data_IF_483641503380
#
_entry.id   IF_483641503380
#
_cell.length_a   1.000
_cell.length_b   1.000
_cell.length_c   1.000
_cell.angle_alpha   90.00
_cell.angle_beta   90.00
_cell.angle_gamma   90.00
#
_symmetry.space_group_name_H-M   'P 1'
#
loop_
_entity.id
_entity.type
_entity.pdbx_description
1 polymer ?
#
# COMPACT_ATOMS: atom_id res chain seq x y z
N UNK A 1 5.38 24.31 -50.30
CA UNK A 1 6.37 23.32 -50.15
C UNK A 1 5.69 21.87 -50.36
N UNK A 2 6.02 21.02 -51.09
CA UNK A 2 5.23 20.08 -51.43
C UNK A 2 6.44 18.93 -50.40
N UNK A 3 5.17 18.12 -49.94
CA UNK A 3 6.16 16.67 -49.32
C UNK A 3 6.31 15.66 -50.59
N UNK A 4 7.18 16.38 -50.84
CA UNK A 4 7.90 14.78 -52.18
C UNK A 4 9.20 14.62 -51.25
N UNK A 5 8.97 13.39 -51.28
CA UNK A 5 10.12 12.32 -51.20
C UNK A 5 11.17 12.58 -50.27
N UNK A 6 12.00 11.77 -49.09
CA UNK A 6 12.89 12.54 -48.56
C UNK A 6 13.73 11.69 -49.92
N UNK A 7 14.91 12.76 -49.90
CA UNK A 7 15.82 12.80 -51.50
C UNK A 7 16.64 11.48 -51.87
N UNK A 8 15.72 10.55 -52.66
CA UNK A 8 16.42 9.70 -53.04
C UNK A 8 15.62 8.25 -53.24
N UNK A 9 14.50 8.74 -52.27
CA UNK A 9 13.82 7.14 -52.01
C UNK A 9 12.76 6.72 -53.06
N UNK A 10 12.26 6.23 -53.84
CA UNK A 10 11.80 5.50 -54.68
C UNK A 10 9.75 5.33 -53.70
N UNK A 11 9.32 5.29 -54.53
CA UNK A 11 7.88 5.84 -53.93
C UNK A 11 7.57 4.44 -52.85
N UNK A 12 7.96 3.03 -52.98
CA UNK A 12 7.96 1.49 -52.46
C UNK A 12 8.60 1.78 -51.22
N UNK A 13 9.99 2.69 -51.16
CA UNK A 13 10.79 2.60 -50.56
C UNK A 13 10.19 2.96 -49.13
N UNK A 14 9.43 4.36 -49.84
CA UNK A 14 8.46 5.16 -48.78
C UNK A 14 7.95 4.66 -47.68
N UNK A 15 6.99 4.04 -48.66
CA UNK A 15 5.63 3.01 -48.05
C UNK A 15 6.46 1.99 -46.87
N UNK A 16 7.46 1.27 -47.55
CA UNK A 16 7.80 0.61 -46.60
C UNK A 16 8.48 1.03 -45.16
N UNK A 17 9.08 2.00 -45.83
CA UNK A 17 9.91 3.16 -44.82
C UNK A 17 8.26 3.10 -43.28
N UNK A 18 7.34 3.97 -43.73
CA UNK A 18 6.25 4.30 -43.29
C UNK A 18 6.14 3.07 -42.26
N UNK A 19 5.69 1.97 -42.94
CA UNK A 19 5.34 0.92 -42.69
C UNK A 19 5.97 0.01 -41.65
N UNK A 20 7.55 0.28 -41.70
CA UNK A 20 8.20 -0.17 -41.04
C UNK A 20 8.11 0.53 -39.17
N UNK A 21 8.33 1.95 -39.80
CA UNK A 21 8.27 2.97 -38.25
C UNK A 21 6.93 2.66 -37.70
N UNK A 22 5.83 2.66 -38.09
CA UNK A 22 4.43 2.74 -37.85
C UNK A 22 3.96 1.09 -36.70
N UNK A 23 4.90 0.14 -37.46
CA UNK A 23 5.08 -1.34 -36.36
C UNK A 23 5.55 -0.84 -35.38
N UNK A 24 6.65 -0.17 -35.62
CA UNK A 24 8.05 -0.19 -34.03
C UNK A 24 6.92 0.95 -33.21
N UNK A 25 6.19 2.23 -33.94
CA UNK A 25 5.43 3.14 -32.91
C UNK A 25 4.37 2.15 -32.18
N UNK A 26 3.83 1.68 -32.91
CA UNK A 26 2.41 0.54 -31.91
C UNK A 26 3.20 -0.28 -31.22
N UNK A 27 4.58 -0.93 -31.50
CA UNK A 27 4.96 -2.02 -30.35
C UNK A 27 5.32 -1.05 -29.16
N UNK A 28 5.95 -0.10 -29.36
CA UNK A 28 6.24 1.13 -28.30
C UNK A 28 4.94 1.48 -27.72
N UNK A 29 3.89 1.33 -27.96
CA UNK A 29 2.48 2.04 -26.91
C UNK A 29 2.16 0.44 -26.02
N UNK A 30 2.21 -0.58 -27.18
CA UNK A 30 1.94 -1.70 -26.72
C UNK A 30 2.46 -2.21 -25.23
N UNK A 31 4.18 -2.02 -25.47
CA UNK A 31 5.08 -2.22 -24.31
C UNK A 31 4.89 -1.54 -23.37
N UNK A 32 4.61 -0.19 -23.59
CA UNK A 32 4.32 0.71 -22.63
C UNK A 32 2.58 0.01 -21.66
N UNK A 33 1.82 -0.14 -22.64
CA UNK A 33 0.44 -0.70 -21.50
C UNK A 33 1.01 -2.15 -20.55
N UNK A 34 1.49 -2.78 -21.39
CA UNK A 34 1.60 -4.19 -20.76
C UNK A 34 2.66 -3.95 -19.43
N UNK A 35 3.48 -2.91 -20.05
CA UNK A 35 4.15 -2.63 -18.06
C UNK A 35 3.59 -2.08 -16.63
N UNK A 36 1.96 -0.85 -17.95
CA UNK A 36 1.09 -0.54 -16.84
C UNK A 36 0.28 -1.37 -16.38
N UNK A 37 -0.33 -2.57 -17.06
CA UNK A 37 -0.69 -3.84 -16.29
C UNK A 37 -0.21 -4.84 -15.76
N UNK A 38 1.18 -4.81 -15.62
CA UNK A 38 2.14 -5.77 -14.85
C UNK A 38 2.00 -4.83 -13.35
N UNK A 39 2.77 -3.44 -13.66
CA UNK A 39 2.93 -2.61 -12.41
C UNK A 39 0.99 -2.68 -11.72
N UNK A 40 0.23 -2.52 -12.46
CA UNK A 40 -0.84 -2.45 -11.76
C UNK A 40 -1.29 -3.65 -10.87
N UNK A 41 -0.86 -4.91 -11.86
CA UNK A 41 -1.30 -6.21 -10.66
C UNK A 41 -0.25 -6.17 -9.46
N UNK A 42 0.31 -5.85 -9.62
CA UNK A 42 1.91 -6.11 -8.29
C UNK A 42 1.24 -4.91 -7.46
N UNK A 43 0.85 -3.87 -7.65
CA UNK A 43 0.59 -2.86 -7.05
C UNK A 43 -1.14 -3.15 -6.35
N UNK A 44 -1.65 -4.00 -7.79
CA UNK A 44 -2.93 -4.02 -6.74
C UNK A 44 -3.07 -5.17 -5.07
N UNK A 45 -2.03 -5.91 -6.03
CA UNK A 45 -1.72 -7.49 -4.78
C UNK A 45 -1.12 -6.77 -3.41
N UNK A 46 -0.25 -5.47 -3.20
CA UNK A 46 0.13 -4.96 -2.53
C UNK A 46 -0.96 -4.58 -1.67
N UNK A 47 -1.49 -3.69 -2.25
CA UNK A 47 -2.89 -2.46 -1.77
C UNK A 47 -3.88 -3.83 -0.63
N UNK A 48 -4.36 -4.90 -1.66
CA UNK A 48 -4.81 -6.34 -1.24
C UNK A 48 -4.10 -6.37 0.45
N UNK A 49 -2.89 -6.95 0.54
CA UNK A 49 -1.99 -7.33 1.36
C UNK A 49 -2.03 -6.60 2.51
N UNK A 50 -1.71 -5.08 2.15
CA UNK A 50 -1.91 -3.93 3.17
C UNK A 50 -3.41 -4.00 4.14
N UNK A 51 -4.71 -4.25 2.98
CA UNK A 51 -5.86 -3.73 3.79
C UNK A 51 -5.80 -4.61 4.57
N UNK A 52 -6.09 -6.50 3.90
CA UNK A 52 -6.08 -7.47 4.39
C UNK A 52 -5.23 -7.75 5.74
N UNK A 53 -3.98 -7.47 5.92
CA UNK A 53 -2.92 -7.15 7.04
C UNK A 53 -3.56 -6.55 7.93
N UNK A 54 -4.08 -5.07 7.61
CA UNK A 54 -4.31 -4.59 8.72
C UNK A 54 -5.92 -4.71 8.84
N UNK A 55 -6.53 -5.55 8.76
CA UNK A 55 -8.11 -6.31 9.35
C UNK A 55 -7.92 -7.29 10.18
N UNK A 56 -6.20 -7.88 9.85
CA UNK A 56 -5.84 -9.16 10.81
C UNK A 56 -5.24 -8.42 12.02
N UNK A 57 -4.37 -7.99 11.75
CA UNK A 57 -2.65 -7.34 12.22
C UNK A 57 -3.41 -6.58 13.78
N UNK A 58 -4.59 -6.61 14.11
CA UNK A 58 -4.97 -5.73 15.12
C UNK A 58 -4.48 -4.62 14.89
N UNK A 59 -4.82 -3.80 13.87
CA UNK A 59 -4.64 -2.06 14.05
C UNK A 59 -5.53 -1.14 15.20
N UNK A 60 -6.20 -1.84 15.75
CA UNK A 60 -7.21 -1.04 16.67
C UNK A 60 -6.28 -1.17 18.35
N UNK A 61 -5.09 -1.74 18.30
CA UNK A 61 -4.71 -1.85 19.57
C UNK A 61 -2.83 -0.90 19.58
N UNK A 62 -3.01 -0.84 17.91
CA UNK A 62 -1.63 0.16 18.06
C UNK A 62 -1.98 1.62 18.43
N UNK A 63 -0.64 1.91 18.19
CA UNK A 63 -0.30 3.57 18.51
C UNK A 63 -1.11 4.69 17.37
N UNK A 64 -1.44 5.89 17.72
CA UNK A 64 -2.32 6.45 16.84
C UNK A 64 -1.39 6.94 16.08
N UNK A 65 -0.44 7.46 16.21
CA UNK A 65 0.64 7.81 15.04
C UNK A 65 1.24 6.42 14.09
N UNK A 66 0.94 5.23 14.46
CA UNK A 66 1.08 4.12 13.80
C UNK A 66 -0.09 3.77 12.95
N UNK A 67 -1.08 3.65 13.53
CA UNK A 67 -2.58 3.82 12.95
C UNK A 67 -2.89 4.52 11.54
N UNK A 68 -2.14 6.01 11.77
CA UNK A 68 -2.52 7.21 10.83
C UNK A 68 -1.37 6.67 9.30
N UNK A 69 -0.25 6.62 9.68
CA UNK A 69 0.64 6.10 8.88
C UNK A 69 0.38 4.78 8.21
N UNK A 70 -0.07 4.01 8.89
CA UNK A 70 -0.59 2.45 8.15
C UNK A 70 -2.37 2.80 7.14
N UNK A 71 -2.90 3.66 7.52
CA UNK A 71 -4.24 4.24 6.84
C UNK A 71 -3.68 5.27 5.93
N UNK A 72 -2.51 5.77 6.27
CA UNK A 72 -2.31 6.53 4.51
C UNK A 72 -1.25 6.00 3.99
N UNK A 73 -0.47 4.70 4.16
CA UNK A 73 -0.27 4.04 3.06
C UNK A 73 -1.13 2.87 2.15
N UNK A 74 -2.38 3.01 2.95
CA UNK A 74 -2.89 1.83 2.24
C UNK A 74 -4.19 2.93 1.32
N UNK A 75 -4.11 4.24 1.76
CA UNK A 75 -4.72 4.94 0.84
C UNK A 75 -3.75 5.44 -0.58
N UNK A 76 -2.78 5.39 -0.16
CA UNK A 76 -1.87 5.64 -1.03
C UNK A 76 -1.45 4.66 -2.04
N UNK A 77 -1.69 3.28 -1.42
CA UNK A 77 -1.29 2.07 -2.26
C UNK A 77 -2.58 2.10 -3.53
N UNK A 78 -3.87 2.57 -2.88
CA UNK A 78 -5.52 2.60 -3.40
C UNK A 78 -4.82 3.40 -4.63
N UNK A 79 -4.70 4.95 -4.42
CA UNK A 79 -4.48 5.54 -5.35
C UNK A 79 -3.56 5.77 -6.02
N UNK A 80 -2.79 5.06 -5.70
CA UNK A 80 -1.80 4.19 -6.88
C UNK A 80 -2.42 3.30 -7.78
N UNK A 81 -2.82 2.57 -7.77
CA UNK A 81 -3.84 0.96 -8.25
C UNK A 81 -4.87 2.28 -9.20
N UNK A 82 -5.53 2.67 -8.93
CA UNK A 82 -6.15 3.40 -9.51
C UNK A 82 -5.53 4.54 -10.56
N UNK A 83 -4.47 5.12 -10.48
CA UNK A 83 -4.05 5.56 -11.18
C UNK A 83 -3.38 4.92 -12.45
N UNK A 84 -2.33 3.66 -12.05
CA UNK A 84 -2.15 2.52 -13.00
C UNK A 84 -2.95 2.46 -13.90
N UNK A 85 -4.53 1.56 -13.21
CA UNK A 85 -5.47 1.78 -13.91
C UNK A 85 -6.20 2.37 -14.83
N UNK A 86 -5.99 3.86 -15.28
CA UNK A 86 -6.06 4.63 -15.52
C UNK A 86 -5.18 4.91 -16.60
N UNK A 87 -3.79 4.35 -16.45
CA UNK A 87 -3.12 4.35 -17.28
C UNK A 87 -2.97 3.55 -18.23
N UNK A 88 -3.54 2.35 -17.74
CA UNK A 88 -3.46 0.91 -18.67
C UNK A 88 -4.85 1.00 -19.04
N UNK A 89 -5.97 1.69 -19.05
CA UNK A 89 -7.47 1.61 -19.36
C UNK A 89 -7.59 2.80 -20.31
N UNK A 90 -6.44 3.81 -20.73
CA UNK A 90 -6.91 4.98 -21.07
C UNK A 90 -6.81 4.77 -22.73
N UNK A 91 -7.75 4.47 -23.04
CA UNK A 91 -8.07 4.20 -24.81
C UNK A 91 -8.11 5.57 -25.66
N UNK A 92 -6.41 6.17 -25.64
CA UNK A 92 -6.35 7.10 -26.49
C UNK A 92 -6.99 6.79 -27.99
N UNK A 93 -7.83 8.18 -28.36
CA UNK A 93 -8.94 7.66 -29.27
C UNK A 93 -8.43 8.20 -30.67
N UNK A 94 -7.45 7.23 -30.97
CA UNK A 94 -7.41 7.08 -32.25
C UNK A 94 -8.86 6.88 -33.30
N UNK A 95 -9.61 6.30 -32.81
CA UNK A 95 -10.92 6.05 -33.12
C UNK A 95 -12.27 6.76 -33.51
N UNK A 96 -11.09 8.57 -32.83
CA UNK A 96 -12.18 9.37 -33.60
C UNK A 96 -12.64 9.80 -34.65
N UNK A 97 -11.25 9.02 -35.62
CA UNK A 97 -12.22 9.11 -37.22
C UNK A 97 -12.93 8.45 -37.18
N UNK A 98 -14.63 8.61 -37.34
CA UNK A 98 -15.38 8.36 -37.62
C UNK A 98 -15.32 8.08 -39.43
N UNK A 99 -14.01 7.92 -39.90
CA UNK A 99 -13.27 7.63 -41.16
C UNK A 99 -13.32 6.07 -41.84
N UNK A 100 -14.22 5.53 -42.54
CA UNK A 100 -14.24 4.75 -43.31
C UNK A 100 -12.79 4.71 -44.08
N UNK A 101 -12.17 3.36 -43.67
CA UNK A 101 -11.28 3.59 -44.22
C UNK A 101 -11.36 3.75 -45.75
N UNK A 102 -10.26 4.94 -45.65
CA UNK A 102 -10.04 5.68 -46.96
C UNK A 102 -8.71 5.17 -48.07
N UNK A 103 -9.30 4.88 -48.75
CA UNK A 103 -7.95 4.47 -49.42
C UNK A 103 -7.21 6.02 -49.50
N UNK A 104 -6.41 6.10 -48.87
CA UNK A 104 -5.34 7.33 -48.88
C UNK A 104 -4.71 7.34 -50.59
N UNK A 105 -4.53 8.53 -50.97
CA UNK A 105 -4.31 8.66 -52.42
C UNK A 105 -2.78 8.42 -52.12
N UNK A 106 -1.54 8.41 -53.11
CA UNK A 106 -0.24 8.54 -52.69
C UNK A 106 0.01 10.00 -52.29
N UNK A 107 -0.43 10.99 -53.13
CA UNK A 107 -0.27 12.55 -52.55
C UNK A 107 -0.31 12.59 -51.14
N UNK A 108 -1.82 12.90 -50.77
CA UNK A 108 -2.56 12.18 -48.78
C UNK A 108 -1.45 11.65 -48.40
N UNK A 109 -0.69 10.78 -48.43
CA UNK A 109 -0.07 9.64 -47.45
C UNK A 109 0.98 10.51 -46.60
N UNK A 110 1.77 11.51 -47.16
CA UNK A 110 2.67 12.40 -46.08
C UNK A 110 2.35 12.90 -45.42
N UNK A 111 0.99 13.97 -45.50
CA UNK A 111 0.21 14.34 -44.60
C UNK A 111 -0.56 13.48 -43.76
N UNK A 112 -1.02 12.68 -43.92
CA UNK A 112 -2.03 11.76 -43.15
C UNK A 112 -0.88 10.91 -42.09
N UNK A 113 0.45 10.26 -42.24
CA UNK A 113 1.70 9.70 -41.96
C UNK A 113 1.93 10.86 -40.47
N UNK A 114 2.47 12.24 -41.11
CA UNK A 114 2.75 13.20 -40.01
C UNK A 114 2.03 13.52 -39.04
N UNK A 115 0.48 13.28 -39.54
CA UNK A 115 -0.54 13.96 -38.58
C UNK A 115 -0.73 12.18 -37.23
N UNK A 116 -0.47 11.03 -37.97
CA UNK A 116 -0.36 9.84 -37.29
C UNK A 116 0.71 9.74 -36.08
N UNK A 117 2.07 10.29 -36.80
CA UNK A 117 3.24 10.64 -35.98
C UNK A 117 2.93 11.74 -35.05
N UNK A 118 2.94 12.61 -34.98
CA UNK A 118 2.06 13.69 -34.03
C UNK A 118 1.23 13.30 -32.93
N UNK A 119 0.05 12.19 -33.35
CA UNK A 119 -1.10 11.88 -32.44
C UNK A 119 -0.44 10.87 -31.72
N UNK A 120 1.12 9.80 -32.11
CA UNK A 120 1.26 8.62 -31.09
C UNK A 120 2.19 9.26 -29.97
N UNK A 121 3.29 10.49 -30.93
CA UNK A 121 4.16 11.29 -29.95
C UNK A 121 2.80 11.73 -28.73
N UNK A 122 1.84 12.42 -29.14
CA UNK A 122 0.93 13.11 -28.17
C UNK A 122 0.72 11.92 -26.91
N UNK A 123 0.43 10.60 -27.33
CA UNK A 123 -0.79 9.80 -26.75
C UNK A 123 0.53 8.94 -25.57
N UNK A 124 2.02 9.11 -26.04
CA UNK A 124 2.97 8.45 -25.81
C UNK A 124 3.23 9.68 -24.16
N UNK A 125 3.42 11.13 -24.61
CA UNK A 125 3.66 11.51 -23.82
C UNK A 125 2.61 11.70 -22.35
N UNK A 126 1.57 11.60 -22.60
CA UNK A 126 0.43 11.35 -22.04
C UNK A 126 0.65 10.07 -21.27
N UNK A 127 0.88 9.19 -21.78
CA UNK A 127 0.98 7.81 -21.15
C UNK A 127 1.63 7.94 -19.89
N UNK A 128 3.34 8.88 -20.35
CA UNK A 128 4.41 8.83 -20.12
C UNK A 128 4.21 9.55 -18.47
N UNK A 129 3.49 10.83 -18.65
CA UNK A 129 3.24 11.64 -17.94
C UNK A 129 2.11 11.20 -16.49
N UNK A 130 1.04 10.61 -16.93
CA UNK A 130 0.27 9.46 -16.26
C UNK A 130 1.06 8.19 -15.23
N UNK A 131 2.19 7.53 -15.82
CA UNK A 131 2.91 6.46 -14.98
C UNK A 131 3.95 7.39 -14.23
N UNK A 132 4.29 8.48 -14.71
CA UNK A 132 5.18 8.95 -13.87
C UNK A 132 4.60 9.74 -12.74
N UNK A 133 3.38 9.91 -12.55
CA UNK A 133 2.12 10.28 -11.10
C UNK A 133 2.15 9.10 -10.59
N UNK A 134 1.58 8.05 -11.13
CA UNK A 134 1.61 6.69 -10.58
C UNK A 134 2.94 6.11 -9.87
N UNK A 135 4.21 6.51 -10.30
CA UNK A 135 5.41 6.24 -10.00
C UNK A 135 5.91 6.61 -9.07
N UNK A 136 5.05 8.17 -8.95
CA UNK A 136 5.35 8.96 -7.79
C UNK A 136 4.53 8.46 -6.23
N UNK A 137 3.67 8.81 -6.75
CA UNK A 137 2.83 7.98 -5.74
C UNK A 137 2.52 6.60 -5.15
N UNK A 138 3.37 5.65 -5.92
CA UNK A 138 3.30 4.18 -5.52
C UNK A 138 4.99 4.47 -4.87
N UNK A 139 6.02 5.28 -5.06
CA UNK A 139 7.34 5.64 -4.43
C UNK A 139 6.78 6.11 -2.96
N UNK A 140 5.63 6.91 -2.46
CA UNK A 140 5.34 7.69 -1.72
C UNK A 140 4.77 6.19 -0.53
N UNK A 141 3.98 5.67 -0.95
CA UNK A 141 3.52 4.65 -0.77
C UNK A 141 4.00 3.45 0.25
N UNK A 142 5.12 2.92 -0.85
CA UNK A 142 6.32 2.50 -0.25
C UNK A 142 6.98 3.35 1.02
N UNK A 143 7.46 4.26 0.89
CA UNK A 143 8.36 4.98 1.80
C UNK A 143 7.32 5.05 3.12
N UNK A 144 6.07 5.08 2.98
CA UNK A 144 5.15 5.20 4.00
C UNK A 144 5.45 4.11 4.60
N UNK A 145 4.71 3.00 3.89
CA UNK A 145 4.60 1.49 4.79
C UNK A 145 6.02 1.05 5.42
N UNK A 146 7.10 1.64 4.55
CA UNK A 146 8.01 1.19 5.10
C UNK A 146 8.30 1.82 6.96
N UNK A 147 7.98 2.76 6.63
CA UNK A 147 8.33 4.25 8.08
C UNK A 147 7.01 3.60 8.82
N UNK A 148 6.28 3.01 8.63
CA UNK A 148 5.23 2.63 9.27
C UNK A 148 5.21 1.09 10.25
N UNK A 149 5.72 0.14 9.18
CA UNK A 149 6.64 -0.49 9.64
C UNK A 149 7.70 -0.32 10.75
N UNK A 150 8.82 0.60 10.42
CA UNK A 150 9.42 0.87 11.41
C UNK A 150 8.63 1.24 12.67
N UNK A 151 8.06 1.90 12.22
CA UNK A 151 7.42 2.79 13.84
C UNK A 151 6.66 1.72 14.50
N UNK A 152 5.97 0.46 14.05
CA UNK A 152 5.78 -0.76 14.80
C UNK A 152 7.20 -1.25 15.89
N UNK A 153 8.11 -1.58 14.92
CA UNK A 153 9.34 -1.92 15.70
C UNK A 153 9.86 -0.93 16.54
N UNK A 154 9.46 0.21 17.00
CA UNK A 154 10.34 0.80 17.46
C UNK A 154 9.49 1.28 18.56
N UNK A 155 8.22 1.57 18.41
CA UNK A 155 6.98 2.21 19.51
C UNK A 155 5.81 0.86 19.72
N UNK A 156 5.44 -0.01 19.29
CA UNK A 156 5.27 -1.36 19.80
C UNK A 156 5.64 -1.48 21.09
N UNK A 157 5.38 -1.92 21.91
CA UNK A 157 5.53 -2.81 22.41
C UNK A 157 4.63 -3.88 22.22
N UNK A 158 5.51 -4.67 21.45
CA UNK A 158 4.68 -5.77 20.93
C UNK A 158 4.52 -7.03 21.81
N UNK A 159 4.26 -6.75 23.11
CA UNK A 159 4.35 -7.67 24.13
C UNK A 159 3.04 -6.92 25.24
N UNK A 160 2.35 -6.17 25.16
CA UNK A 160 1.49 -5.48 25.91
C UNK A 160 0.32 -6.12 25.27
N UNK A 161 -0.15 -7.27 25.84
CA UNK A 161 -1.70 -8.01 25.93
C UNK A 161 -2.50 -7.60 26.90
N UNK A 162 -4.02 -7.66 27.10
CA UNK A 162 -5.15 -7.09 28.09
C UNK A 162 -5.16 -8.70 28.44
N UNK A 163 -5.12 -9.10 29.61
CA UNK A 163 -5.23 -10.17 30.37
C UNK A 163 -5.66 -10.36 31.33
N UNK A 164 -6.74 -11.24 32.18
CA UNK A 164 -7.35 -11.71 33.52
C UNK A 164 -6.38 -11.97 34.21
N UNK A 165 -5.54 -11.88 34.99
CA UNK A 165 -4.92 -12.31 36.04
C UNK A 165 -5.14 -12.64 37.32
N UNK A 166 -5.07 -13.81 37.78
CA UNK A 166 -5.60 -13.95 39.07
C UNK A 166 -4.06 -14.07 40.23
N UNK A 167 -4.31 -13.88 41.24
CA UNK A 167 -3.06 -13.53 42.32
C UNK A 167 -3.23 -15.02 43.02
N UNK A 168 -2.13 -16.08 42.68
CA UNK A 168 -2.38 -17.20 43.72
C UNK A 168 -1.41 -17.07 44.12
N UNK A 169 -1.25 -16.23 45.50
CA UNK A 169 0.30 -16.04 46.68
C UNK A 169 -0.48 -16.27 47.91
N UNK A 170 0.28 -17.09 48.69
CA UNK A 170 0.44 -17.13 49.96
C UNK A 170 0.58 -15.62 51.02
N UNK A 171 1.62 -14.54 49.99
CA UNK A 171 1.19 -12.92 50.56
C UNK A 171 0.06 -12.63 49.62
N UNK A 172 -0.96 -12.74 49.36
CA UNK A 172 -1.80 -12.24 48.62
C UNK A 172 -2.96 -11.25 49.06
N UNK A 173 -2.79 -11.25 50.66
CA UNK A 173 -3.66 -10.40 51.45
C UNK A 173 -2.86 -9.06 51.78
N UNK A 174 -1.37 -8.64 51.19
CA UNK A 174 -0.63 -8.02 50.82
C UNK A 174 -0.85 -7.34 49.50
N UNK A 175 -1.41 -7.89 48.90
CA UNK A 175 -1.82 -7.42 47.56
C UNK A 175 -3.30 -7.09 47.55
N UNK A 176 -4.21 -7.60 47.84
CA UNK A 176 -5.59 -7.16 47.98
C UNK A 176 -6.03 -6.31 49.00
N UNK A 177 -4.58 -5.70 49.99
CA UNK A 177 -4.71 -4.09 50.53
C UNK A 177 -4.71 -3.35 49.86
N UNK A 178 -3.90 -3.10 48.50
CA UNK A 178 -3.50 -2.19 47.67
C UNK A 178 -4.85 -2.15 46.42
N UNK A 179 -5.24 -4.00 46.17
CA UNK A 179 -6.29 -4.13 45.12
C UNK A 179 -7.50 -4.52 45.92
N UNK A 180 -8.66 -3.46 46.36
CA UNK A 180 -9.40 -4.07 47.05
C UNK A 180 -10.85 -4.39 46.33
N UNK A 181 -10.21 -4.90 45.31
CA UNK A 181 -11.90 -4.74 44.82
C UNK A 181 -11.85 -6.18 43.19
N UNK A 182 -10.47 -7.03 43.85
CA UNK A 182 -10.40 -8.24 42.71
C UNK A 182 -11.14 -9.46 43.44
N UNK A 183 -12.60 -9.39 42.99
CA UNK A 183 -13.85 -10.63 43.34
C UNK A 183 -12.46 -11.86 43.12
N UNK A 184 -12.70 -12.35 44.15
CA UNK A 184 -11.96 -13.44 44.53
C UNK A 184 -10.07 -13.64 43.85
N UNK A 185 -9.86 -12.39 43.76
CA UNK A 185 -8.00 -12.32 43.11
C UNK A 185 -8.24 -12.07 42.00
N UNK A 186 -9.12 -11.94 41.32
CA UNK A 186 -9.42 -11.51 39.39
C UNK A 186 -9.20 -10.46 39.30
N UNK A 187 -7.94 -10.03 38.55
CA UNK A 187 -8.40 -8.10 37.86
C UNK A 187 -8.21 -8.30 36.48
N UNK A 188 -8.47 -7.30 35.87
CA UNK A 188 -7.69 -7.00 34.36
C UNK A 188 -6.82 -6.14 34.19
N UNK A 189 -5.68 -6.17 33.66
CA UNK A 189 -4.64 -5.68 33.31
C UNK A 189 -4.02 -5.70 32.49
N UNK A 190 -2.85 -4.99 31.61
CA UNK A 190 -1.90 -5.32 30.34
C UNK A 190 -0.66 -5.78 31.25
N UNK A 191 -0.43 -6.78 30.45
CA UNK A 191 0.67 -7.56 30.47
C UNK A 191 1.90 -7.35 29.36
N UNK A 192 3.05 -7.10 29.59
CA UNK A 192 3.99 -7.61 29.13
C UNK A 192 4.41 -8.76 28.83
N UNK A 193 3.71 -9.81 27.74
CA UNK A 193 3.92 -11.24 27.17
C UNK A 193 5.53 -11.12 27.33
N UNK A 194 6.73 -10.16 27.42
CA UNK A 194 8.15 -10.86 27.44
C UNK A 194 8.48 -10.81 28.83
N UNK A 195 7.74 -10.27 29.59
CA UNK A 195 7.94 -9.94 31.01
C UNK A 195 7.17 -11.75 31.43
N UNK A 196 6.02 -11.76 30.99
CA UNK A 196 6.02 -13.81 31.14
C UNK A 196 7.36 -14.61 31.60
N UNK A 197 8.20 -14.54 30.56
CA UNK A 197 9.83 -15.21 30.68
C UNK A 197 10.47 -14.87 31.82
N UNK A 198 9.99 -13.50 33.00
CA UNK A 198 10.99 -12.76 33.52
C UNK A 198 10.62 -13.38 34.86
N UNK A 199 11.70 -13.65 36.06
CA UNK A 199 11.05 -13.26 37.29
C UNK A 199 10.09 -12.46 37.69
N UNK A 200 9.89 -11.62 37.40
CA UNK A 200 8.81 -10.83 37.68
C UNK A 200 8.18 -9.77 36.25
N UNK A 201 6.65 -9.70 36.25
CA UNK A 201 5.66 -9.36 35.53
C UNK A 201 5.53 -7.89 35.86
N UNK A 202 5.59 -6.97 34.70
CA UNK A 202 4.59 -5.43 35.02
C UNK A 202 3.90 -5.54 34.38
N UNK A 203 2.49 -5.32 35.45
CA UNK A 203 1.28 -4.94 34.90
C UNK A 203 1.15 -3.45 34.84
N UNK A 204 0.28 -3.46 33.72
CA UNK A 204 0.24 -1.37 33.34
C UNK A 204 -1.42 -1.82 33.23
N UNK A 205 -1.74 -0.21 33.18
CA UNK A 205 -3.28 0.16 32.93
C UNK A 205 -4.09 -0.84 33.86
N UNK A 206 -4.08 -0.88 34.64
CA UNK A 206 -4.64 -1.14 36.39
C UNK A 206 -5.75 -0.55 36.04
N UNK A 207 -7.51 -0.95 35.57
CA UNK A 207 -8.39 -0.66 36.10
C UNK A 207 -8.92 -0.06 37.53
N UNK A 208 -8.47 1.52 37.62
CA UNK A 208 -8.35 2.27 38.81
C UNK A 208 -9.78 1.63 39.95
N UNK A 209 -10.76 0.99 40.01
CA UNK A 209 -11.49 0.60 40.49
C UNK A 209 -11.20 -0.98 41.20
N UNK A 210 -10.30 -1.28 40.41
CA UNK A 210 -9.38 -2.64 41.16
C UNK A 210 -8.50 -2.40 42.19
N UNK A 211 -7.86 -1.64 41.69
CA UNK A 211 -6.09 -1.23 42.59
C UNK A 211 -6.56 0.58 42.72
N UNK A 212 -5.92 0.78 44.30
CA UNK A 212 -5.82 2.27 44.51
C UNK A 212 -4.36 2.81 43.74
N UNK A 213 -4.85 3.17 42.69
CA UNK A 213 -3.94 4.35 42.37
C UNK A 213 -2.03 3.78 41.46
N UNK A 214 -2.42 2.50 41.50
CA UNK A 214 -1.20 1.44 41.06
C UNK A 214 -1.22 1.58 39.34
N UNK A 215 -1.02 2.65 38.88
CA UNK A 215 -0.41 2.64 37.11
C UNK A 215 0.12 1.42 36.51
N UNK A 216 1.27 0.89 37.29
CA UNK A 216 2.14 0.11 37.38
C UNK A 216 2.32 -0.43 38.72
N UNK A 217 2.19 -2.07 38.51
CA UNK A 217 2.28 -3.26 39.71
C UNK A 217 3.59 -3.86 39.17
N UNK A 218 4.54 -4.45 39.62
CA UNK A 218 5.38 -5.47 39.43
C UNK A 218 5.26 -6.59 40.34
N UNK A 219 4.90 -7.38 39.93
CA UNK A 219 4.36 -9.04 40.66
C UNK A 219 5.70 -9.95 40.25
N UNK A 220 6.11 -10.71 41.52
CA UNK A 220 6.60 -12.02 41.15
C UNK A 220 5.91 -12.83 40.16
N UNK A 221 6.31 -13.54 38.65
CA UNK A 221 5.73 -14.26 37.86
C UNK A 221 4.86 -15.36 38.46
N UNK A 222 5.40 -16.08 39.56
CA UNK A 222 5.23 -17.57 40.21
C UNK A 222 3.89 -17.22 41.32
N UNK A 223 3.45 -15.82 41.23
CA UNK A 223 2.29 -15.15 42.08
C UNK A 223 1.01 -15.42 41.40
N UNK A 224 1.36 -15.50 39.75
CA UNK A 224 0.44 -14.91 38.60
C UNK A 224 -0.37 -16.15 37.76
N UNK A 225 -1.40 -16.49 37.83
CA UNK A 225 -2.23 -17.28 36.93
C UNK A 225 -3.03 -16.52 35.64
N UNK A 226 -2.24 -17.25 34.74
CA UNK A 226 -3.23 -16.13 33.96
C UNK A 226 -4.19 -16.78 33.42
N UNK A 227 -5.83 -16.43 33.49
CA UNK A 227 -7.12 -17.33 33.36
C UNK A 227 -7.40 -16.99 31.71
N UNK A 228 -7.29 -15.70 31.45
CA UNK A 228 -7.43 -15.00 30.00
C UNK A 228 -6.92 -14.23 29.32
N UNK A 229 -6.50 -14.02 27.94
CA UNK A 229 -5.49 -12.90 27.32
C UNK A 229 -6.55 -13.13 26.17
N UNK A 230 -6.88 -12.08 26.76
CA UNK A 230 -7.87 -10.42 25.42
C UNK A 230 -6.80 -10.56 24.37
N UNK A 231 -7.10 -11.01 23.11
CA UNK A 231 -6.33 -11.07 22.06
C UNK A 231 -6.80 -9.62 21.51
#
# INVERSE_FOLDING_TARGET
MSPDSVPGLGSDASIELIRDYYSRSLAGSETARARAQTAFSIVSALATLLVGGAAFAGIADQRTCVKICMLLAATLWLLATFLYAQAATGTFSISNSKGKAREVTSDEAAPAAKGIIALVHTERDLVRWKTRHANAVAFLAATTSVIAIGLIWILDPATQSRATIKINSPDGSKIAAICKTAKNGEFSATIDLASLSKKFITLTDIKTKDCKNASELTIPTKWVEIVAVQP
#
